data_IF_627577983536
#
_entry.id   IF_627577983536
#
_cell.length_a   1.000
_cell.length_b   1.000
_cell.length_c   1.000
_cell.angle_alpha   90.00
_cell.angle_beta   90.00
_cell.angle_gamma   90.00
#
_symmetry.space_group_name_H-M   'P 1'
#
loop_
_entity.id
_entity.type
_entity.pdbx_description
1 polymer ?
#
# COMPACT_ATOMS: atom_id res chain seq x y z
N UNK A 1 -33.52 3.09 15.67
CA UNK A 1 -32.78 2.90 14.06
C UNK A 1 -31.57 3.87 14.20
N UNK A 2 -30.51 2.55 14.53
CA UNK A 2 -28.97 2.34 14.50
C UNK A 2 -28.54 2.53 13.19
N UNK A 3 -28.18 3.50 12.44
CA UNK A 3 -27.34 4.10 11.45
C UNK A 3 -26.36 3.48 11.66
N UNK A 4 -25.81 2.39 10.90
CA UNK A 4 -24.28 1.52 10.57
C UNK A 4 -23.33 2.94 9.95
N UNK A 5 -22.54 3.11 10.84
CA UNK A 5 -21.52 4.07 9.95
C UNK A 5 -20.59 3.24 9.40
N UNK A 6 -21.08 2.78 8.54
CA UNK A 6 -19.79 2.25 7.24
C UNK A 6 -18.52 2.61 7.52
N UNK A 7 -17.85 1.95 7.97
CA UNK A 7 -16.01 2.92 8.30
C UNK A 7 -15.52 2.56 6.41
N UNK A 8 -15.69 3.53 5.78
CA UNK A 8 -14.96 3.63 4.62
C UNK A 8 -14.07 2.96 3.85
N UNK A 9 -13.86 2.41 3.64
CA UNK A 9 -12.68 1.78 3.16
C UNK A 9 -12.87 2.29 1.43
N UNK A 10 -11.50 2.88 1.02
CA UNK A 10 -11.55 4.14 -0.17
C UNK A 10 -11.74 2.96 -1.64
N UNK A 11 -12.72 2.30 -2.11
CA UNK A 11 -12.81 1.72 -3.37
C UNK A 11 -11.65 3.22 -4.40
N UNK A 12 -11.21 2.83 -5.09
CA UNK A 12 -10.64 4.50 -5.90
C UNK A 12 -10.54 3.18 -7.20
N UNK A 13 -11.79 3.57 -8.02
CA UNK A 13 -12.51 3.44 -9.54
C UNK A 13 -11.69 4.07 -10.02
N UNK A 14 -10.35 3.20 -11.14
CA UNK A 14 -9.99 4.14 -11.48
C UNK A 14 -9.80 3.59 -13.03
N UNK A 15 -10.65 4.12 -14.44
CA UNK A 15 -11.32 4.28 -15.52
C UNK A 15 -11.94 2.57 -15.58
N UNK A 16 -12.34 2.05 -16.63
CA UNK A 16 -13.11 0.92 -16.90
C UNK A 16 -12.71 -0.40 -16.81
N UNK A 17 -13.18 -0.83 -15.50
CA UNK A 17 -12.76 -2.26 -15.48
C UNK A 17 -12.01 -2.59 -14.31
N UNK A 18 -11.07 -1.90 -13.59
CA UNK A 18 -10.28 -1.98 -12.46
C UNK A 18 -10.49 -1.13 -11.29
N UNK A 19 -11.22 -1.98 -10.31
CA UNK A 19 -11.36 -1.65 -9.04
C UNK A 19 -9.97 -1.93 -8.32
N UNK A 20 -9.34 -0.52 -7.73
CA UNK A 20 -8.31 -0.94 -6.48
C UNK A 20 -8.71 -0.63 -5.22
N UNK A 21 -8.85 -1.64 -4.78
CA UNK A 21 -9.00 -1.62 -3.16
C UNK A 21 -7.80 -0.72 -2.71
N UNK A 22 -7.58 0.39 -2.19
CA UNK A 22 -7.09 0.74 -1.42
C UNK A 22 -6.78 0.98 0.33
N UNK A 23 -5.87 -0.29 0.31
CA UNK A 23 -5.24 -0.26 2.27
C UNK A 23 -4.60 1.00 2.60
N UNK A 24 -5.92 2.15 2.66
CA UNK A 24 -5.13 3.51 3.89
C UNK A 24 -4.94 2.69 4.95
N UNK A 25 -4.00 2.71 5.01
CA UNK A 25 -3.41 1.88 6.53
C UNK A 25 -3.40 3.57 7.54
N UNK A 26 -4.77 3.78 7.89
CA UNK A 26 -4.77 4.84 8.74
C UNK A 26 -5.91 4.28 9.46
N UNK A 27 -6.42 3.08 10.42
CA UNK A 27 -6.81 3.13 11.31
C UNK A 27 -6.57 1.53 12.09
N UNK A 28 -6.54 1.36 13.25
CA UNK A 28 -6.07 0.50 13.95
C UNK A 28 -5.72 -1.37 12.91
N UNK A 29 -5.10 -2.05 13.63
CA UNK A 29 -4.71 -3.54 13.08
C UNK A 29 -5.91 -4.47 13.13
N UNK A 30 -7.18 -3.81 13.34
CA UNK A 30 -8.38 -4.90 13.27
C UNK A 30 -8.83 -4.91 12.24
N UNK A 31 -8.83 -4.49 10.85
CA UNK A 31 -9.80 -4.97 9.91
C UNK A 31 -9.23 -5.31 8.70
N UNK A 32 -8.46 -6.61 8.52
CA UNK A 32 -8.00 -7.14 7.54
C UNK A 32 -9.09 -8.44 6.88
N UNK A 33 -10.53 -8.34 6.56
CA UNK A 33 -11.48 -9.24 5.84
C UNK A 33 -11.30 -8.86 4.26
N UNK A 34 -10.21 -8.97 3.70
CA UNK A 34 -9.74 -9.56 2.47
C UNK A 34 -10.22 -10.37 1.79
N UNK A 35 -11.52 -10.39 0.71
CA UNK A 35 -12.18 -11.93 0.49
C UNK A 35 -11.22 -12.03 -0.31
N UNK A 36 -10.71 -13.29 0.04
CA UNK A 36 -9.64 -14.16 -1.26
C UNK A 36 -9.72 -14.79 -2.53
N UNK A 37 -11.27 -14.10 -2.56
CA UNK A 37 -11.55 -14.91 -4.05
C UNK A 37 -11.41 -14.10 -5.09
N UNK A 38 -10.93 -12.62 -5.04
CA UNK A 38 -10.83 -11.94 -6.64
C UNK A 38 -9.18 -11.42 -6.59
N UNK A 39 -8.41 -12.34 -7.88
CA UNK A 39 -7.17 -11.56 -8.37
C UNK A 39 -6.71 -9.82 -8.01
N UNK A 40 -7.58 -9.10 -7.07
CA UNK A 40 -7.40 -7.59 -7.08
C UNK A 40 -5.59 -7.47 -6.18
N UNK A 41 -5.19 -6.62 -7.03
CA UNK A 41 -3.74 -6.48 -6.83
C UNK A 41 -3.59 -5.46 -5.18
N UNK A 42 -3.41 -5.27 -4.48
CA UNK A 42 -3.05 -4.46 -3.11
C UNK A 42 -1.78 -3.63 -3.52
N UNK A 43 -2.58 -2.24 -3.35
CA UNK A 43 -1.78 -1.15 -3.67
C UNK A 43 -1.17 -0.72 -1.76
N UNK A 44 0.50 -0.41 -2.14
CA UNK A 44 1.38 0.35 -0.75
C UNK A 44 0.83 2.05 -1.05
N UNK A 45 1.21 2.71 -0.26
CA UNK A 45 1.06 3.91 -0.14
C UNK A 45 1.54 4.79 -0.84
N UNK A 46 2.98 4.30 -1.22
CA UNK A 46 4.22 4.77 -2.45
C UNK A 46 3.37 4.55 -3.68
N UNK A 47 2.78 3.22 -4.04
CA UNK A 47 2.16 3.23 -5.09
C UNK A 47 0.82 4.42 -5.48
N UNK A 48 0.23 4.44 -4.49
CA UNK A 48 -1.59 5.12 -4.31
C UNK A 48 -0.62 6.27 -4.23
N UNK A 49 0.07 6.97 -3.93
CA UNK A 49 0.53 8.17 -3.67
C UNK A 49 1.05 8.63 -5.60
N UNK A 50 1.99 7.92 -6.27
CA UNK A 50 2.39 8.26 -7.38
C UNK A 50 1.34 8.53 -8.36
N UNK A 51 0.03 7.54 -7.91
CA UNK A 51 -1.17 7.35 -9.13
C UNK A 51 -1.98 8.56 -8.98
N UNK A 52 -2.15 9.46 -7.66
CA UNK A 52 -2.75 9.59 -6.91
C UNK A 52 -2.35 11.52 -7.79
N UNK A 53 -0.85 12.15 -7.93
CA UNK A 53 0.16 12.99 -8.39
C UNK A 53 -0.05 12.73 -9.35
N UNK A 54 -0.18 12.04 -10.36
CA UNK A 54 -0.06 11.96 -11.88
C UNK A 54 -2.01 12.27 -12.42
N UNK A 55 -2.49 11.71 -11.50
CA UNK A 55 -4.19 11.94 -12.35
C UNK A 55 -4.08 13.36 -11.62
N UNK A 56 -3.43 14.00 -10.25
CA UNK A 56 -3.74 15.32 -10.11
C UNK A 56 -3.04 16.48 -10.91
N UNK A 57 -1.78 15.94 -11.67
CA UNK A 57 -1.31 16.87 -12.51
C UNK A 57 -2.25 16.97 -13.78
N UNK A 58 -3.06 15.59 -14.35
CA UNK A 58 -3.75 16.02 -15.68
C UNK A 58 -4.80 16.47 -15.15
N UNK A 59 -5.36 16.93 -14.24
CA UNK A 59 -6.37 17.78 -13.88
C UNK A 59 -5.96 19.16 -14.07
N UNK A 60 -4.66 19.01 -13.31
CA UNK A 60 -4.17 20.88 -13.62
C UNK A 60 -4.25 21.28 -14.87
N UNK A 61 -4.05 19.87 -15.68
CA UNK A 61 -3.20 20.54 -17.21
C UNK A 61 -4.56 20.38 -17.74
N UNK A 62 -5.37 20.34 -17.69
CA UNK A 62 -6.93 20.04 -18.66
C UNK A 62 -7.97 20.82 -17.97
N UNK A 63 -7.99 21.79 -17.11
CA UNK A 63 -9.00 22.28 -16.37
C UNK A 63 -8.81 23.47 -15.86
N UNK A 64 -9.10 25.19 -16.15
CA UNK A 64 -9.30 26.34 -15.88
C UNK A 64 -9.37 26.37 -14.31
N UNK A 65 -10.03 25.45 -14.09
CA UNK A 65 -10.34 25.34 -12.98
C UNK A 65 -10.22 23.61 -11.79
N UNK A 66 -8.91 23.71 -11.18
CA UNK A 66 -8.44 22.10 -10.55
C UNK A 66 -9.19 21.96 -9.66
N UNK A 67 -10.03 23.15 -8.67
CA UNK A 67 -10.40 22.56 -7.30
C UNK A 67 -11.25 22.08 -7.57
N UNK A 68 -12.56 22.22 -8.48
CA UNK A 68 -13.74 22.14 -8.66
C UNK A 68 -14.18 20.30 -8.79
N UNK A 69 -13.01 19.88 -9.88
CA UNK A 69 -13.13 18.49 -10.06
C UNK A 69 -12.55 17.69 -8.68
N UNK A 70 -11.49 17.84 -8.09
CA UNK A 70 -11.37 16.98 -6.82
C UNK A 70 -11.92 17.20 -5.75
N UNK A 71 -12.62 15.55 -5.92
CA UNK A 71 -13.25 15.43 -4.35
C UNK A 71 -12.50 15.59 -3.36
N UNK A 72 -12.96 15.78 -1.90
CA UNK A 72 -12.82 16.01 -0.68
C UNK A 72 -11.84 14.52 -0.39
N UNK A 73 -12.55 13.20 -1.25
CA UNK A 73 -11.87 12.08 -0.59
C UNK A 73 -10.72 11.99 -1.11
N UNK A 74 -10.20 12.56 -2.25
CA UNK A 74 -9.46 12.69 -3.41
C UNK A 74 -8.33 13.28 -2.41
N UNK A 75 -8.81 14.59 -2.43
CA UNK A 75 -7.55 15.58 -1.61
C UNK A 75 -7.28 15.13 -0.21
N UNK A 76 -7.80 14.18 0.47
CA UNK A 76 -7.69 13.82 1.66
C UNK A 76 -6.75 12.57 1.46
N UNK A 77 -7.29 11.42 0.46
CA UNK A 77 -6.39 10.38 -0.01
C UNK A 77 -4.72 11.05 -0.11
N UNK A 78 -4.60 11.73 -1.13
CA UNK A 78 -3.55 12.20 -1.75
C UNK A 78 -2.65 13.00 -0.43
N UNK A 79 -3.31 13.75 0.57
CA UNK A 79 -2.81 14.28 1.71
C UNK A 79 -2.12 13.17 2.39
N UNK A 80 -3.08 11.92 2.89
CA UNK A 80 -2.53 11.19 3.79
C UNK A 80 -1.48 9.82 2.80
N UNK A 81 -1.21 9.92 1.60
CA UNK A 81 -0.35 8.97 1.01
C UNK A 81 0.95 9.92 0.52
N UNK A 82 0.65 11.09 0.75
CA UNK A 82 1.95 11.83 0.85
C UNK A 82 2.46 12.11 1.98
N UNK A 83 1.53 11.70 3.04
CA UNK A 83 2.62 11.94 4.48
C UNK A 83 3.14 10.53 4.98
N UNK A 84 2.23 9.24 4.50
CA UNK A 84 2.64 8.45 5.18
C UNK A 84 3.31 7.21 3.93
N UNK A 85 3.67 7.93 2.60
CA UNK A 85 4.36 7.08 2.09
C UNK A 85 6.14 6.81 2.48
N UNK A 86 6.43 5.75 2.55
CA UNK A 86 7.87 6.10 3.15
C UNK A 86 8.52 6.22 1.84
N UNK A 87 8.12 6.16 0.65
CA UNK A 87 9.23 5.93 -0.65
C UNK A 87 8.27 6.83 -1.44
N UNK A 88 9.09 7.84 -1.72
CA UNK A 88 8.96 9.13 -2.65
C UNK A 88 9.50 8.89 -4.05
N UNK A 89 10.34 8.27 -4.25
CA UNK A 89 11.03 7.87 -5.60
C UNK A 89 10.72 7.38 -6.48
N UNK A 90 9.79 7.39 -7.49
CA UNK A 90 9.00 6.57 -8.26
C UNK A 90 10.63 4.73 -8.58
N UNK A 91 11.22 5.24 -8.85
CA UNK A 91 12.12 4.28 -9.13
C UNK A 91 12.43 3.01 -7.52
N UNK A 92 12.37 3.85 -6.51
CA UNK A 92 12.52 3.30 -5.49
C UNK A 92 11.23 2.28 -5.02
N UNK A 93 9.89 2.62 -5.27
CA UNK A 93 8.29 2.02 -5.38
C UNK A 93 8.49 0.78 -6.01
N UNK A 94 9.07 0.82 -7.41
CA UNK A 94 9.26 0.20 -8.20
C UNK A 94 10.16 -1.40 -7.90
N UNK A 95 11.51 -1.09 -7.19
CA UNK A 95 12.15 -2.00 -6.77
C UNK A 95 11.96 -2.56 -5.18
N UNK A 96 11.29 -2.01 -4.30
CA UNK A 96 10.60 -1.97 -3.56
C UNK A 96 8.93 -3.36 -3.95
N UNK A 97 8.52 -3.26 -4.79
CA UNK A 97 7.49 -4.10 -5.40
C UNK A 97 8.23 -5.11 -5.87
N UNK A 98 9.29 -5.17 -6.89
CA UNK A 98 10.17 -6.03 -7.18
C UNK A 98 10.50 -7.11 -6.21
N UNK A 99 11.43 -6.14 -5.12
CA UNK A 99 12.36 -7.31 -4.36
C UNK A 99 11.02 -8.33 -2.98
N UNK A 100 9.89 -7.60 -2.68
CA UNK A 100 8.84 -8.29 -2.14
C UNK A 100 7.98 -9.46 -2.93
N UNK A 101 7.95 -8.86 -4.21
CA UNK A 101 7.09 -10.24 -5.16
C UNK A 101 8.11 -11.09 -5.43
N UNK A 102 9.63 -11.28 -5.16
CA UNK A 102 10.36 -12.63 -4.76
C UNK A 102 10.00 -13.64 -3.74
N UNK A 103 9.65 -13.00 -2.58
CA UNK A 103 9.64 -13.70 -1.50
C UNK A 103 8.07 -14.15 -1.28
N UNK A 104 7.74 -14.29 -2.64
CA UNK A 104 6.33 -15.24 -2.34
C UNK A 104 5.10 -15.31 -1.87
N UNK A 105 4.67 -13.99 -1.17
CA UNK A 105 4.37 -13.03 -0.31
C UNK A 105 3.08 -13.01 -0.92
N UNK A 106 1.40 -13.37 0.45
CA UNK A 106 0.52 -12.70 -0.40
C UNK A 106 0.28 -10.84 -0.43
N UNK A 107 -0.34 -10.58 -1.49
CA UNK A 107 -0.53 -9.57 -1.96
C UNK A 107 -0.66 -8.12 -0.28
N UNK A 108 -1.66 -8.83 0.50
CA UNK A 108 -1.58 -8.14 1.79
C UNK A 108 -0.38 -7.80 2.49
N UNK A 109 0.37 -8.81 2.54
CA UNK A 109 1.50 -8.91 3.38
C UNK A 109 2.57 -8.27 2.70
N UNK A 110 2.72 -8.39 1.61
CA UNK A 110 3.59 -7.40 0.34
C UNK A 110 3.19 -5.70 1.01
N UNK A 111 2.23 -5.58 1.00
CA UNK A 111 1.39 -4.01 1.00
C UNK A 111 2.23 -3.86 2.66
N UNK A 112 1.72 -4.39 3.73
CA UNK A 112 1.75 -4.28 5.30
C UNK A 112 3.39 -4.03 5.32
N UNK A 113 4.21 -4.99 4.87
CA UNK A 113 5.88 -4.78 5.07
C UNK A 113 6.28 -3.66 4.30
N UNK A 114 6.11 -3.47 2.96
CA UNK A 114 6.04 -2.34 2.04
C UNK A 114 5.60 -0.72 2.66
N UNK A 115 4.70 -0.68 3.38
CA UNK A 115 4.17 0.35 4.23
C UNK A 115 4.41 0.48 5.67
N UNK A 116 4.66 -0.65 6.53
CA UNK A 116 5.37 -0.35 7.60
C UNK A 116 6.80 -0.16 7.70
N UNK A 117 7.61 -1.04 7.16
CA UNK A 117 9.17 -1.44 6.59
C UNK A 117 9.41 -1.59 8.11
N UNK A 118 9.54 -2.66 8.69
CA UNK A 118 9.74 -3.51 9.94
C UNK A 118 11.37 -4.02 9.58
N UNK A 119 11.89 -3.29 10.89
CA UNK A 119 13.78 -3.47 11.43
C UNK A 119 13.97 -4.72 11.66
N UNK A 120 13.21 -5.70 12.22
CA UNK A 120 14.24 -6.68 12.86
C UNK A 120 12.30 -7.55 12.09
N UNK A 121 13.04 -9.55 12.72
CA UNK A 121 11.70 -10.68 11.83
C UNK A 121 11.11 -10.86 12.60
N UNK A 122 11.47 -10.09 14.21
CA UNK A 122 10.08 -10.43 15.26
C UNK A 122 8.80 -9.03 14.87
N UNK A 123 9.75 -7.94 14.86
CA UNK A 123 8.94 -6.98 13.88
C UNK A 123 7.67 -7.40 13.00
N UNK A 124 8.48 -7.72 11.93
CA UNK A 124 7.70 -8.33 10.74
C UNK A 124 6.39 -9.02 11.03
N UNK A 125 6.99 -10.27 11.57
CA UNK A 125 6.13 -11.57 11.92
C UNK A 125 4.87 -10.67 13.53
N UNK A 126 5.55 -9.82 14.20
CA UNK A 126 4.49 -9.42 14.96
C UNK A 126 3.52 -8.60 14.00
N UNK A 127 3.51 -7.79 13.31
CA UNK A 127 3.01 -7.36 11.94
C UNK A 127 2.24 -8.10 10.96
N UNK A 128 2.67 -9.25 10.79
CA UNK A 128 2.11 -10.00 10.24
C UNK A 128 2.47 -11.59 10.16
N UNK A 129 1.80 -12.07 10.88
CA UNK A 129 2.04 -13.59 11.65
C UNK A 129 1.72 -14.34 10.46
N UNK A 130 1.08 -14.35 9.86
CA UNK A 130 1.05 -15.05 8.23
C UNK A 130 1.93 -15.55 7.46
N UNK A 131 3.12 -14.38 7.41
CA UNK A 131 4.47 -14.88 6.83
C UNK A 131 5.51 -16.32 6.89
N UNK A 132 4.75 -16.59 8.43
CA UNK A 132 6.02 -17.97 9.19
C UNK A 132 4.19 -19.12 9.17
N UNK A 133 3.45 -18.50 8.80
CA UNK A 133 2.48 -20.06 8.64
C UNK A 133 3.08 -21.03 7.72
N UNK A 134 2.39 -22.50 8.82
CA UNK A 134 2.96 -23.76 8.31
C UNK A 134 2.63 -24.07 6.97
N UNK A 135 4.19 -24.40 5.79
CA UNK A 135 4.15 -24.71 4.88
C UNK A 135 4.72 -23.39 3.90
N UNK A 136 4.80 -22.63 4.06
CA UNK A 136 6.05 -21.49 3.87
C UNK A 136 7.34 -21.25 3.93
N UNK A 137 8.12 -21.59 3.08
CA UNK A 137 9.70 -22.04 3.14
C UNK A 137 10.27 -20.61 3.48
N UNK A 138 9.58 -19.51 4.18
CA UNK A 138 10.58 -17.82 5.01
C UNK A 138 10.85 -18.36 6.20
N UNK A 139 12.23 -19.24 6.28
CA UNK A 139 12.55 -19.10 7.52
C UNK A 139 13.26 -17.87 7.99
N UNK A 140 13.73 -18.09 9.14
CA UNK A 140 13.72 -16.40 9.68
C UNK A 140 14.97 -15.56 8.84
N UNK A 141 16.07 -16.27 8.30
CA UNK A 141 16.90 -16.13 7.63
C UNK A 141 16.49 -15.32 6.35
N UNK A 142 15.35 -16.13 5.80
CA UNK A 142 14.80 -15.20 4.76
C UNK A 142 14.19 -14.21 4.75
N UNK A 143 13.58 -14.07 5.87
CA UNK A 143 12.64 -12.74 6.44
C UNK A 143 13.96 -11.91 6.74
N UNK A 144 15.11 -12.21 7.43
CA UNK A 144 16.26 -11.22 7.46
C UNK A 144 16.42 -10.55 6.38
N UNK A 145 16.83 -11.09 5.61
CA UNK A 145 17.60 -11.00 3.84
C UNK A 145 16.38 -10.05 3.65
N UNK A 146 15.46 -10.45 3.43
CA UNK A 146 14.40 -9.59 2.83
C UNK A 146 14.11 -8.04 3.26
N UNK A 147 14.31 -8.08 4.73
CA UNK A 147 14.00 -6.64 5.91
C UNK A 147 15.40 -5.98 5.15
N UNK A 148 16.34 -7.12 4.91
CA UNK A 148 17.99 -6.25 4.48
C UNK A 148 17.67 -5.46 3.32
N UNK A 149 16.87 -6.27 2.69
CA UNK A 149 16.75 -5.52 0.61
C UNK A 149 15.99 -4.57 0.91
N UNK A 150 15.03 -4.39 1.61
CA UNK A 150 14.17 -3.21 2.04
C UNK A 150 14.54 -1.92 2.44
N UNK A 151 15.86 -2.05 3.73
CA UNK A 151 16.64 -1.39 4.24
C UNK A 151 17.77 -0.36 3.32
N UNK A 152 18.13 -1.72 2.26
CA UNK A 152 19.17 -1.03 1.48
C UNK A 152 18.58 0.04 0.35
N UNK A 153 17.22 -0.28 -0.15
CA UNK A 153 16.16 1.17 -0.62
C UNK A 153 16.08 2.42 0.11
N UNK A 154 16.06 2.12 0.77
CA UNK A 154 14.91 3.59 2.39
C UNK A 154 16.41 3.58 2.69
N UNK A 155 17.55 3.34 2.29
CA UNK A 155 19.03 4.08 3.10
C UNK A 155 19.11 5.18 1.64
N UNK A 156 19.00 5.04 0.10
CA UNK A 156 18.63 5.97 -0.54
C UNK A 156 17.67 6.70 -1.53
N UNK A 157 16.80 6.66 -0.29
CA UNK A 157 15.53 7.98 -0.79
C UNK A 157 15.96 8.79 0.12
#
# INVERSE_FOLDING_TARGET
>A
MSGEEEENAAELKIGDGNSFKCLIVGMSIEFLRFDQKSKAKCLMNCEVALILEHKYEQLQQTSDDPMNQVSQVFEKSLQYVKRFSRYKNPDAVRQVREILSRYQLAEFELCVLGNLCPETVEEAIAMVPSIKSKGRAHDDEAIEKMLNDLSLIKKFE
#
